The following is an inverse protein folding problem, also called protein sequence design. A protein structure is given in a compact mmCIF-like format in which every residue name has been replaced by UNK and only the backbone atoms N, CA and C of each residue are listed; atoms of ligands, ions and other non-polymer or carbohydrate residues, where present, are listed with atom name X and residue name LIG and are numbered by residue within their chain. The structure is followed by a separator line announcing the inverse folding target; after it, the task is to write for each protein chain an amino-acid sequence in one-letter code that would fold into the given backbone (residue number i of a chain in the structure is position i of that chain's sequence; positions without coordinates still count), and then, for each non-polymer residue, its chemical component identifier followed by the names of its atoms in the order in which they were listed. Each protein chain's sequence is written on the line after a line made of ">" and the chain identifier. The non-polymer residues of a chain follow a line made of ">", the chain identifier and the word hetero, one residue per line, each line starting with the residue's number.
data_IF_668491618643
#
_entry.id   IF_668491618643
#
_cell.length_a   1.000
_cell.length_b   1.000
_cell.length_c   1.000
_cell.angle_alpha   90.00
_cell.angle_beta   90.00
_cell.angle_gamma   90.00
#
_symmetry.space_group_name_H-M   'P 1'
#
loop_
_entity.id
_entity.type
_entity.pdbx_description
1 polymer ?
#
# COMPACT_ATOMS: atom_id res chain seq x y z
N UNK A 1 -3.92 -5.33 10.79
CA UNK A 1 -4.27 -4.16 9.35
C UNK A 1 -4.88 -3.32 9.42
N UNK A 2 -6.63 -3.44 9.25
CA UNK A 2 -7.10 -2.64 8.50
C UNK A 2 -7.35 -1.63 9.83
N UNK A 3 -7.30 -1.72 11.42
CA UNK A 3 -7.08 -0.71 12.41
C UNK A 3 -5.54 0.44 12.15
N UNK A 4 -4.79 -0.12 11.68
CA UNK A 4 -2.98 0.86 11.03
C UNK A 4 -3.72 1.54 10.40
N UNK A 5 -4.12 0.58 8.96
CA UNK A 5 -4.67 1.96 8.13
C UNK A 5 -5.51 3.03 8.51
N UNK A 6 -6.51 2.84 9.34
CA UNK A 6 -7.16 3.68 9.78
C UNK A 6 -6.37 4.69 10.63
N UNK A 7 -5.52 4.23 12.12
CA UNK A 7 -4.77 5.03 12.44
C UNK A 7 -3.72 5.73 11.90
N UNK A 8 -2.94 4.94 10.68
CA UNK A 8 -1.87 5.93 9.63
C UNK A 8 -2.42 7.20 9.08
N UNK A 9 -3.88 7.30 8.56
CA UNK A 9 -4.16 7.59 8.12
C UNK A 9 -4.67 9.15 8.83
N UNK A 10 -5.25 8.56 10.18
CA UNK A 10 -5.54 10.17 10.90
C UNK A 10 -4.91 10.33 11.64
N UNK A 11 -3.84 9.71 12.47
CA UNK A 11 -2.82 10.22 13.04
C UNK A 11 -1.42 10.13 12.94
N UNK A 12 -1.30 10.04 11.87
CA UNK A 12 0.40 9.58 11.30
C UNK A 12 0.02 10.35 9.62
N UNK A 13 -1.12 11.03 9.31
CA UNK A 13 -1.14 11.23 7.86
C UNK A 13 -0.57 11.00 6.74
N UNK A 14 -0.68 9.38 6.75
CA UNK A 14 -0.78 8.43 5.65
C UNK A 14 -1.88 8.99 4.48
N UNK A 15 -0.93 9.35 3.12
CA UNK A 15 -1.36 9.93 2.05
C UNK A 15 -1.33 9.04 0.82
N UNK A 16 -0.49 8.04 0.97
CA UNK A 16 -0.49 6.78 -0.12
C UNK A 16 -0.87 5.64 0.71
N UNK A 17 -1.43 4.50 -0.31
CA UNK A 17 -0.72 3.05 0.11
C UNK A 17 1.01 2.38 0.47
N UNK A 18 1.62 3.18 -0.18
CA UNK A 18 3.03 2.98 0.17
C UNK A 18 3.21 3.24 1.74
N UNK A 19 2.93 4.83 2.04
CA UNK A 19 3.28 4.86 3.03
C UNK A 19 2.37 3.68 4.72
N UNK A 20 1.47 3.22 4.13
CA UNK A 20 0.60 2.54 5.08
C UNK A 20 1.61 1.08 4.71
N UNK A 21 1.57 0.57 3.76
CA UNK A 21 2.46 -0.83 3.21
C UNK A 21 3.96 -1.07 3.41
N UNK A 22 4.42 0.04 3.15
CA UNK A 22 5.64 0.37 3.15
C UNK A 22 6.43 0.69 4.37
N UNK A 23 6.09 1.77 5.04
CA UNK A 23 6.37 2.49 6.31
C UNK A 23 5.48 2.34 7.47
N UNK A 24 4.60 1.59 7.87
CA UNK A 24 3.96 1.33 8.87
C UNK A 24 3.19 0.36 9.21
N UNK A 25 3.45 -0.49 8.43
CA UNK A 25 2.77 -2.18 8.72
C UNK A 25 4.18 -2.99 8.29
N UNK A 26 5.17 -3.00 7.91
CA UNK A 26 6.39 -3.88 7.46
C UNK A 26 5.80 -4.70 6.61
N UNK A 27 4.53 -5.08 5.83
CA UNK A 27 4.30 -6.10 5.12
C UNK A 27 4.75 -5.86 4.26
N UNK A 28 5.33 -4.83 3.37
CA UNK A 28 6.39 -4.99 2.36
C UNK A 28 8.10 -5.91 2.10
N UNK A 29 7.98 -6.21 3.59
CA UNK A 29 9.61 -6.66 3.93
C UNK A 29 9.30 -8.00 4.43
N UNK A 30 7.93 -7.86 5.08
CA UNK A 30 8.20 -9.49 5.90
C UNK A 30 6.76 -10.34 5.06
N UNK A 31 5.84 -10.13 4.51
CA UNK A 31 4.91 -10.78 3.34
C UNK A 31 5.94 -11.56 2.00
N UNK A 32 5.63 -12.76 2.20
CA UNK A 32 6.22 -13.43 0.65
C UNK A 32 5.78 -12.33 -0.72
N UNK A 33 5.01 -12.39 -0.77
CA UNK A 33 4.24 -11.28 -1.53
C UNK A 33 4.11 -10.07 -1.36
N UNK A 34 4.53 -9.53 -0.51
CA UNK A 34 4.82 -8.41 -0.14
C UNK A 34 3.42 -7.61 -0.18
N UNK A 35 2.20 -8.28 0.55
CA UNK A 35 1.01 -7.81 0.66
C UNK A 35 0.13 -6.99 -0.37
N UNK A 36 0.54 -7.61 -1.65
CA UNK A 36 -0.37 -7.72 -2.87
C UNK A 36 -1.70 -8.13 -3.09
N UNK A 37 -1.65 -9.00 -2.33
CA UNK A 37 -3.57 -9.28 -2.37
C UNK A 37 -4.17 -8.72 -1.34
N UNK A 38 -3.77 -7.64 -0.49
CA UNK A 38 -4.31 -6.78 0.03
C UNK A 38 -4.41 -5.38 -0.38
N UNK A 39 -3.76 -5.22 -1.29
CA UNK A 39 -3.59 -4.15 -1.49
C UNK A 39 -4.84 -2.91 -2.02
N UNK A 40 -5.84 -3.63 -2.90
CA UNK A 40 -6.93 -3.31 -2.89
C UNK A 40 -7.50 -2.89 -1.75
N UNK A 41 -7.70 -3.36 -0.70
CA UNK A 41 -8.83 -3.36 0.15
C UNK A 41 -8.17 -2.20 1.53
N UNK A 42 -6.89 -1.83 1.19
CA UNK A 42 -5.79 -1.20 1.62
C UNK A 42 -6.23 0.20 1.47
N UNK A 43 -6.14 -0.09 -0.34
CA UNK A 43 -6.50 1.66 -1.00
C UNK A 43 -8.15 1.84 -0.89
N UNK A 44 -8.79 0.73 -0.68
CA UNK A 44 -10.34 1.37 -0.82
C UNK A 44 -10.53 1.83 0.41
N UNK A 45 -10.47 1.11 1.52
CA UNK A 45 -10.06 1.99 3.05
C UNK A 45 -10.07 3.63 2.97
N UNK A 46 -8.37 3.82 2.62
CA UNK A 46 -8.14 5.02 2.55
C UNK A 46 -8.84 5.70 1.69
N UNK A 47 -9.05 5.35 0.20
CA UNK A 47 -10.39 6.08 -0.15
C UNK A 47 -11.42 6.68 0.32
N UNK A 48 -11.75 6.03 1.07
CA UNK A 48 -13.53 6.00 2.09
C UNK A 48 -12.94 7.29 3.53
N UNK A 49 -11.71 7.13 3.73
CA UNK A 49 -11.32 7.91 4.98
C UNK A 49 -10.46 9.77 4.21
N UNK A 50 -10.22 9.78 3.14
CA UNK A 50 -9.48 10.63 2.92
C UNK A 50 -10.01 11.58 1.17
N UNK A 51 -11.09 10.41 0.78
CA UNK A 51 -11.64 11.12 -0.34
C UNK A 51 -11.57 10.95 -1.40
N UNK A 52 -10.68 10.17 -1.88
CA UNK A 52 -10.09 9.74 -3.21
C UNK A 52 -11.10 9.35 -4.33
N UNK A 53 -11.14 10.34 -5.38
CA UNK A 53 -11.22 9.30 -6.55
C UNK A 53 -11.12 7.87 -6.77
N UNK A 54 -11.51 7.66 -7.67
CA UNK A 54 -11.42 6.10 -8.31
C UNK A 54 -10.09 5.76 -9.28
N UNK A 55 -9.24 7.40 -9.79
CA UNK A 55 -8.16 7.12 -10.02
C UNK A 55 -7.23 7.62 -9.42
N UNK A 56 -7.31 8.51 -8.28
CA UNK A 56 -6.27 8.91 -7.86
C UNK A 56 -6.18 7.44 -6.38
N UNK A 57 -7.16 6.72 -6.23
CA UNK A 57 -6.91 5.06 -5.37
C UNK A 57 -6.52 4.14 -6.41
N UNK A 58 -6.61 4.61 -7.90
CA UNK A 58 -5.99 3.81 -8.63
C UNK A 58 -4.48 3.42 -8.91
N UNK A 59 -4.21 5.11 -8.89
CA UNK A 59 -2.83 5.40 -9.32
C UNK A 59 -1.94 4.89 -8.10
N UNK A 60 -2.69 5.22 -6.38
CA UNK A 60 -2.05 4.78 -5.25
C UNK A 60 -1.43 3.04 -5.60
N UNK A 61 -2.31 2.11 -6.11
CA UNK A 61 -2.62 1.22 -6.04
C UNK A 61 -1.02 0.76 -7.13
N UNK A 62 -1.24 1.60 -7.80
CA UNK A 62 -0.28 1.00 -9.31
C UNK A 62 1.63 1.53 -8.46
N UNK A 63 1.03 2.87 -7.80
CA UNK A 63 2.39 3.09 -7.59
C UNK A 63 3.03 1.90 -6.45
N UNK A 64 2.46 1.56 -5.51
CA UNK A 64 2.97 0.38 -4.66
C UNK A 64 2.92 -0.79 -5.33
N UNK A 65 2.39 -1.35 -6.38
CA UNK A 65 2.55 -2.68 -7.59
C UNK A 65 4.02 -2.43 -8.57
N UNK A 66 4.09 -1.06 -8.44
CA UNK A 66 5.67 -0.80 -9.41
C UNK A 66 7.03 -0.96 -8.24
N UNK A 67 6.53 -0.26 -7.09
CA UNK A 67 7.69 -0.55 -5.48
C UNK A 67 7.74 -2.24 -5.28
N UNK A 68 6.92 -2.62 -5.18
CA UNK A 68 7.16 -4.34 -4.92
C UNK A 68 7.54 -5.21 -6.36
N UNK A 69 7.61 -4.71 -7.68
CA UNK A 69 8.27 -5.14 -8.67
C UNK A 69 9.28 -5.20 -8.73
N UNK A 70 9.85 -3.26 -8.87
CA UNK A 70 11.29 -3.06 -8.12
C UNK A 70 11.72 -3.61 -7.38
N UNK A 71 11.77 -3.96 -6.03
CA UNK A 71 12.10 -4.57 -4.93
C UNK A 71 12.33 -6.11 -5.72
N UNK A 72 11.38 -6.54 -6.75
CA UNK A 72 11.31 -7.99 -7.33
C UNK A 72 12.43 -7.86 -8.03
N UNK A 73 13.16 -7.37 -8.80
CA UNK A 73 13.56 -7.13 -10.14
C UNK A 73 14.92 -8.53 -10.19
N UNK A 74 15.36 -8.71 -8.76
CA UNK A 74 16.42 -9.73 -8.48
C UNK A 74 16.19 -11.01 -9.12
N UNK A 75 15.06 -11.41 -8.93
CA UNK A 75 14.43 -12.64 -9.61
C UNK A 75 14.25 -12.79 -10.92
N UNK A 76 14.17 -12.15 -11.81
CA UNK A 76 14.26 -11.91 -13.25
C UNK A 76 15.79 -12.19 -13.70
N UNK A 77 16.42 -11.76 -12.96
CA UNK A 77 18.53 -11.99 -12.90
C UNK A 77 18.71 -13.59 -12.84
N UNK A 78 18.05 -14.65 -12.33
CA UNK A 78 18.06 -15.72 -11.96
C UNK A 78 17.69 -16.70 -12.91
#
# INVERSE_FOLDING_TARGET
>A
IMAQVDFGVREELAASVSDVMIRRTQIFFRDFEQGIGSVEKVAMRMAELIGWSDEERQSSIDDYKAEVALSQRWREAL
#
